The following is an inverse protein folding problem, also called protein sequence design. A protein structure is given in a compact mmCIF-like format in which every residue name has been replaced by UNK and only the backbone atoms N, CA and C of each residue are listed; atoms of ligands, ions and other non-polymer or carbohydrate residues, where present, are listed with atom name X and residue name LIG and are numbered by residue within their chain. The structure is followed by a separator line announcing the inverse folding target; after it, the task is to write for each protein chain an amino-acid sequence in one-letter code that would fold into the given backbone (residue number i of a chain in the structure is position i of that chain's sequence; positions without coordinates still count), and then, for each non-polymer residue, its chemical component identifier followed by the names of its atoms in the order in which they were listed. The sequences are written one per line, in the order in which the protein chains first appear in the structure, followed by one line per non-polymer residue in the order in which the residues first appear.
data_IF_375308911381
#
_entry.id   IF_375308911381
#
_cell.length_a   1.000
_cell.length_b   1.000
_cell.length_c   1.000
_cell.angle_alpha   90.00
_cell.angle_beta   90.00
_cell.angle_gamma   90.00
#
_symmetry.space_group_name_H-M   'P 1'
#
loop_
_entity.id
_entity.type
_entity.pdbx_description
1 polymer ?
#
# COMPACT_ATOMS: atom_id res chain seq x y z
N UNK A 1 2.73 -15.56 -22.09
CA UNK A 1 2.31 -15.13 -21.64
C UNK A 1 1.22 -14.12 -20.46
N UNK A 2 0.01 -14.14 -21.64
CA UNK A 2 -1.17 -13.75 -21.18
C UNK A 2 -1.61 -13.91 -19.80
N UNK A 3 -0.70 -14.99 -18.80
CA UNK A 3 -1.26 -15.86 -17.65
C UNK A 3 -1.47 -14.90 -16.74
N UNK A 4 0.29 -14.66 -16.88
CA UNK A 4 0.56 -13.67 -15.55
C UNK A 4 -0.68 -12.35 -15.42
N UNK A 5 -0.93 -11.70 -16.98
CA UNK A 5 -1.66 -10.76 -16.52
C UNK A 5 -2.81 -11.03 -15.87
N UNK A 6 -3.71 -12.16 -16.43
CA UNK A 6 -4.63 -12.89 -16.26
C UNK A 6 -5.21 -12.94 -14.09
N UNK A 7 -3.96 -13.38 -13.83
CA UNK A 7 -3.87 -13.43 -12.17
C UNK A 7 -3.86 -12.20 -11.48
N UNK A 8 -3.05 -10.81 -12.33
CA UNK A 8 -3.09 -9.57 -11.90
C UNK A 8 -4.67 -9.09 -12.15
N UNK A 9 -5.41 -9.31 -12.98
CA UNK A 9 -6.03 -8.89 -12.66
C UNK A 9 -7.38 -9.33 -11.95
N UNK A 10 -6.94 -10.72 -10.98
CA UNK A 10 -8.30 -11.20 -10.54
C UNK A 10 -7.53 -10.76 -8.77
N UNK A 11 -6.49 -10.66 -8.82
CA UNK A 11 -5.59 -10.15 -7.51
C UNK A 11 -6.42 -9.02 -7.21
N UNK A 12 -6.48 -7.87 -8.26
CA UNK A 12 -6.22 -6.96 -8.48
C UNK A 12 -8.17 -6.15 -7.83
N UNK A 13 -9.18 -6.80 -8.11
CA UNK A 13 -10.33 -7.41 -8.12
C UNK A 13 -10.69 -7.70 -6.78
N UNK A 14 -9.71 -8.90 -5.88
CA UNK A 14 -9.70 -9.34 -4.68
C UNK A 14 -9.33 -7.96 -3.97
N UNK A 15 -8.07 -7.22 -4.41
CA UNK A 15 -8.05 -6.17 -3.14
C UNK A 15 -8.92 -4.63 -3.33
N UNK A 16 -9.69 -4.79 -4.38
CA UNK A 16 -10.62 -3.61 -4.39
C UNK A 16 -11.83 -4.32 -3.70
N UNK A 17 -11.98 -5.42 -3.43
CA UNK A 17 -13.03 -5.93 -2.71
C UNK A 17 -12.82 -6.17 -1.17
N UNK A 18 -11.96 -5.47 -0.76
CA UNK A 18 -10.86 -5.73 0.39
C UNK A 18 -11.41 -4.12 1.11
N UNK A 19 -11.41 -2.96 0.20
CA UNK A 19 -11.15 -1.60 0.14
C UNK A 19 -9.81 -1.30 -0.39
N UNK A 20 -8.81 -1.98 -0.53
CA UNK A 20 -7.64 -1.65 -0.56
C UNK A 20 -7.46 -0.42 -2.41
N UNK A 21 -6.36 0.03 -1.86
CA UNK A 21 -6.72 1.31 -3.02
C UNK A 21 -5.28 1.43 -3.84
N UNK A 22 -5.12 1.38 -5.33
CA UNK A 22 -4.25 1.24 -5.74
C UNK A 22 -3.21 2.11 -6.15
N UNK A 23 -1.74 2.29 -5.72
CA UNK A 23 -0.66 3.46 -5.69
C UNK A 23 0.15 2.93 -6.89
N UNK A 24 0.10 3.90 -6.99
CA UNK A 24 1.50 3.66 -8.04
C UNK A 24 3.00 4.76 -7.98
N UNK A 25 4.31 3.91 -8.29
CA UNK A 25 5.53 4.61 -7.39
C UNK A 25 6.71 3.90 -8.05
N UNK A 26 7.33 5.31 -8.81
CA UNK A 26 8.53 5.57 -9.47
C UNK A 26 9.05 4.83 -8.05
N UNK A 27 10.48 3.89 -8.59
CA UNK A 27 11.66 3.42 -7.47
C UNK A 27 12.48 3.41 -8.64
N UNK A 28 13.65 4.11 -8.39
CA UNK A 28 15.00 3.64 -9.28
C UNK A 28 15.01 2.84 -9.43
N UNK A 29 16.07 1.92 -10.02
CA UNK A 29 16.68 0.51 -10.72
C UNK A 29 16.71 0.20 -9.31
N UNK A 30 17.91 0.80 -8.46
CA UNK A 30 18.42 0.36 -7.08
C UNK A 30 17.75 -0.03 -6.29
N UNK A 31 16.47 1.06 -5.86
CA UNK A 31 15.59 1.15 -5.28
C UNK A 31 14.81 -0.30 -5.33
N UNK A 32 13.96 -0.40 -6.48
CA UNK A 32 13.63 -1.59 -7.12
C UNK A 32 14.57 -3.34 -6.53
N UNK A 33 15.77 -2.90 -6.86
CA UNK A 33 16.50 -4.24 -6.50
C UNK A 33 16.59 -4.43 -5.38
N UNK A 34 16.98 -3.25 -4.48
CA UNK A 34 16.83 -3.26 -3.04
C UNK A 34 15.75 -4.11 -2.43
N UNK A 35 14.76 -3.92 -3.04
CA UNK A 35 13.28 -4.33 -2.41
C UNK A 35 12.79 -5.68 -3.04
N UNK A 36 13.30 -6.05 -4.33
CA UNK A 36 13.55 -7.50 -4.58
C UNK A 36 13.66 -8.23 -3.39
N UNK A 37 15.46 -7.46 -3.14
CA UNK A 37 16.10 -8.82 -2.66
C UNK A 37 15.44 -9.34 -0.96
N UNK A 38 14.82 -7.83 -0.65
CA UNK A 38 14.64 -7.69 0.47
C UNK A 38 13.33 -9.06 0.85
N UNK A 39 12.66 -8.93 0.13
CA UNK A 39 11.05 -10.02 -0.45
C UNK A 39 11.40 -11.25 0.03
N UNK A 40 12.63 -11.23 -1.22
CA UNK A 40 12.79 -12.72 -1.04
C UNK A 40 13.65 -13.26 0.26
N UNK A 41 14.25 -12.17 0.85
CA UNK A 41 15.27 -12.83 2.11
C UNK A 41 14.14 -13.09 2.79
N UNK A 42 13.29 -12.37 3.01
CA UNK A 42 11.94 -12.92 3.85
C UNK A 42 10.83 -13.87 3.53
N UNK A 43 10.94 -13.70 2.45
CA UNK A 43 9.81 -14.90 2.30
C UNK A 43 8.42 -14.04 1.63
N UNK A 44 8.50 -12.63 1.45
CA UNK A 44 7.25 -11.77 1.24
C UNK A 44 7.23 -11.34 -0.27
N UNK A 45 6.40 -10.90 -0.42
CA UNK A 45 6.19 -9.81 -1.86
C UNK A 45 6.72 -8.58 -1.67
N UNK A 46 6.38 -8.02 -3.08
CA UNK A 46 7.33 -7.06 -2.75
C UNK A 46 6.47 -5.95 -2.32
N UNK A 47 5.21 -5.90 -2.54
CA UNK A 47 3.79 -4.89 -1.49
C UNK A 47 3.85 -5.44 -0.54
N UNK A 48 4.20 -6.15 0.37
CA UNK A 48 4.59 -5.95 1.46
C UNK A 48 5.97 -5.81 2.37
N UNK A 49 7.19 -5.60 1.31
CA UNK A 49 7.85 -5.08 2.18
C UNK A 49 8.16 -3.26 2.00
N UNK A 50 6.77 -2.99 0.65
CA UNK A 50 6.70 -1.31 1.01
C UNK A 50 5.82 -1.35 1.62
N UNK A 51 4.96 -1.85 2.25
CA UNK A 51 3.88 -1.72 3.07
C UNK A 51 5.00 -1.88 4.48
N UNK A 52 5.54 -2.50 4.54
CA UNK A 52 6.32 -2.59 5.88
C UNK A 52 7.00 -1.32 5.97
N UNK A 53 7.80 -0.56 5.20
CA UNK A 53 8.56 0.91 4.72
C UNK A 53 7.64 1.42 5.52
N UNK A 54 5.92 1.57 5.21
CA UNK A 54 5.51 2.98 5.24
C UNK A 54 5.12 2.78 7.25
N UNK A 55 4.82 1.34 7.60
CA UNK A 55 4.68 1.11 9.25
C UNK A 55 6.20 1.41 9.88
N UNK A 56 7.14 1.33 9.32
CA UNK A 56 8.50 1.68 10.21
C UNK A 56 8.74 3.42 10.07
N UNK A 57 8.21 4.12 8.93
CA UNK A 57 8.31 5.48 8.72
C UNK A 57 7.48 6.37 9.59
N UNK A 58 6.07 5.77 9.72
CA UNK A 58 4.94 6.21 10.61
C UNK A 58 5.38 5.85 11.94
N UNK A 59 6.10 5.11 12.28
CA UNK A 59 6.38 4.78 13.96
C UNK A 59 7.74 5.68 13.66
N UNK A 60 8.15 5.79 13.29
CA UNK A 60 9.72 6.78 13.10
C UNK A 60 9.09 8.30 13.40
N UNK A 61 8.05 8.18 12.54
CA UNK A 61 7.72 10.31 12.54
C UNK A 61 6.89 10.17 14.09
N UNK A 62 6.36 9.12 14.49
CA UNK A 62 5.31 9.51 15.97
C UNK A 62 4.20 9.38 15.41
N UNK A 63 3.56 8.93 14.15
CA UNK A 63 2.39 9.11 13.94
C UNK A 63 1.44 7.21 14.48
N UNK A 64 2.88 6.43 14.01
CA UNK A 64 2.36 5.14 14.83
C UNK A 64 3.06 4.99 16.21
N UNK A 65 2.44 4.42 17.11
CA UNK A 65 2.70 3.94 17.91
C UNK A 65 2.31 2.48 18.69
N UNK A 66 3.13 1.72 18.94
CA UNK A 66 2.99 0.28 18.95
C UNK A 66 2.12 -0.09 18.08
N UNK A 67 2.46 0.29 17.43
CA UNK A 67 1.37 -0.30 16.17
C UNK A 67 -0.24 0.30 15.74
N UNK A 68 -0.39 1.40 16.88
CA UNK A 68 -1.47 2.13 16.50
C UNK A 68 -1.42 3.41 16.43
N UNK A 69 -2.90 3.86 15.55
CA UNK A 69 -2.12 5.52 15.49
C UNK A 69 -2.63 5.95 16.80
N UNK A 70 -1.70 7.46 16.43
CA UNK A 70 -1.79 7.92 18.05
C UNK A 70 -3.04 9.04 17.56
N UNK A 71 -3.39 9.29 18.72
CA UNK A 71 -4.38 9.88 18.86
C UNK A 71 -5.03 11.12 18.22
N UNK A 72 -4.24 12.03 18.30
CA UNK A 72 -3.61 13.40 17.86
C UNK A 72 -3.82 13.55 16.16
N UNK A 73 -3.56 12.53 15.55
CA UNK A 73 -3.30 11.63 14.18
C UNK A 73 -4.75 11.67 13.85
N UNK A 74 -5.86 11.31 14.84
CA UNK A 74 -7.23 10.11 14.35
C UNK A 74 -7.78 11.38 13.74
N UNK A 75 -8.20 12.31 13.72
CA UNK A 75 -8.80 12.81 12.95
C UNK A 75 -8.70 13.21 11.82
N UNK A 76 -7.27 13.31 11.11
CA UNK A 76 -6.93 13.91 10.21
C UNK A 76 -6.57 12.67 9.48
N UNK A 77 -6.18 11.71 9.85
CA UNK A 77 -6.09 10.03 9.11
C UNK A 77 -7.74 9.91 8.43
N UNK A 78 -8.46 9.92 9.34
CA UNK A 78 -10.20 9.63 9.35
C UNK A 78 -10.41 10.97 7.75
N UNK A 79 -10.04 11.89 7.74
CA UNK A 79 -10.70 12.62 7.14
C UNK A 79 -9.81 12.53 5.86
N UNK A 80 -8.29 11.69 5.41
CA UNK A 80 -7.89 11.33 4.31
C UNK A 80 -8.32 10.13 3.64
N UNK A 81 -8.42 9.66 4.67
CA UNK A 81 -8.86 7.93 3.93
C UNK A 81 -10.69 8.52 3.25
N UNK A 82 -11.58 9.11 3.74
CA UNK A 82 -12.72 9.84 3.94
C UNK A 82 -12.37 10.09 2.13
N UNK A 83 -11.65 11.34 2.25
CA UNK A 83 -10.96 11.50 0.52
C UNK A 83 -10.44 10.65 -0.32
N UNK A 84 -9.76 10.15 0.02
CA UNK A 84 -9.33 8.57 -1.00
C UNK A 84 -10.77 7.67 -1.49
N UNK A 85 -10.90 7.29 -0.50
CA UNK A 85 -12.13 6.56 -0.63
C UNK A 85 -13.51 7.34 -1.97
N UNK A 86 -13.49 8.20 -1.71
CA UNK A 86 -14.84 9.16 -2.36
C UNK A 86 -13.73 8.82 -4.23
N UNK A 87 -12.20 9.23 -4.13
CA UNK A 87 -11.76 9.87 -5.18
C UNK A 87 -11.94 8.29 -5.99
N UNK A 88 -11.70 6.65 -5.35
CA UNK A 88 -11.53 5.90 -6.13
C UNK A 88 -12.87 5.31 -6.14
N UNK A 89 -14.06 6.44 -5.55
CA UNK A 89 -15.54 5.88 -5.93
C UNK A 89 -15.75 6.25 -7.10
N UNK A 90 -15.55 7.58 -7.27
CA UNK A 90 -15.39 8.61 -8.85
C UNK A 90 -14.92 7.75 -10.13
N UNK A 91 -13.48 7.42 -9.99
CA UNK A 91 -12.41 6.44 -10.61
C UNK A 91 -13.37 5.31 -10.91
N UNK A 92 -13.70 4.97 -10.00
CA UNK A 92 -14.92 2.88 -10.26
C UNK A 92 -16.36 3.83 -11.11
N UNK A 93 -16.43 4.87 -11.07
CA UNK A 93 -17.47 4.84 -11.59
C UNK A 93 -17.87 4.99 -13.30
N UNK A 94 -16.40 5.94 -13.46
CA UNK A 94 -16.23 6.18 -15.11
C UNK A 94 -15.24 4.87 -15.43
#
# INVERSE_FOLDING_TARGET
MARPRKTDSVSRHGKHALGMLRVYLYLSAEEKAIAVLTAERHGKTLSDVLRSGIISEATRSGILKNGDIVEKYRSRIKAYKHILEAEAQIKKGV
#
